data_IF_089593236266
#
_entry.id   IF_089593236266
#
_cell.length_a   1.000
_cell.length_b   1.000
_cell.length_c   1.000
_cell.angle_alpha   90.00
_cell.angle_beta   90.00
_cell.angle_gamma   90.00
#
_symmetry.space_group_name_H-M   'P 1'
#
loop_
_entity.id
_entity.type
_entity.pdbx_description
1 polymer ?
#
# COMPACT_ATOMS: atom_id res chain seq x y z
N UNK A 1 2.06 -2.57 -13.50
CA UNK A 1 2.61 -1.41 -12.99
C UNK A 1 3.69 -0.40 -13.89
N UNK A 2 4.72 -1.16 -14.95
CA UNK A 2 5.24 -0.57 -16.19
C UNK A 2 4.29 0.51 -16.60
N UNK A 3 3.47 -0.02 -17.51
CA UNK A 3 2.53 0.59 -18.34
C UNK A 3 1.99 2.29 -17.55
N UNK A 4 1.53 1.87 -16.30
CA UNK A 4 0.74 2.74 -15.68
C UNK A 4 1.99 3.93 -15.79
N UNK A 5 3.09 3.25 -14.71
CA UNK A 5 4.54 4.35 -14.84
C UNK A 5 4.58 5.66 -16.31
N UNK A 6 4.38 4.64 -16.96
CA UNK A 6 5.11 5.44 -18.50
C UNK A 6 4.19 6.51 -18.80
N UNK A 7 2.57 6.26 -18.30
CA UNK A 7 1.86 6.72 -19.47
C UNK A 7 0.97 7.32 -18.56
N UNK A 8 1.15 7.31 -17.22
CA UNK A 8 -0.12 7.80 -16.09
C UNK A 8 -1.20 7.18 -15.79
N UNK A 9 -1.65 6.84 -14.92
CA UNK A 9 -3.08 6.26 -14.32
C UNK A 9 -4.34 6.48 -15.17
N UNK A 10 -4.21 8.26 -15.61
CA UNK A 10 -5.46 8.82 -16.04
C UNK A 10 -5.82 8.10 -17.77
N UNK A 11 -4.07 7.83 -18.40
CA UNK A 11 -4.22 7.32 -19.66
C UNK A 11 -4.61 6.33 -19.83
N UNK A 12 -4.25 4.99 -18.82
CA UNK A 12 -4.21 3.97 -18.44
C UNK A 12 -5.67 3.21 -18.74
N UNK A 13 -5.39 2.44 -19.71
CA UNK A 13 -7.02 1.67 -20.53
C UNK A 13 -6.38 0.06 -20.22
N UNK A 14 -7.46 -1.07 -20.15
CA UNK A 14 -7.32 -2.36 -20.32
C UNK A 14 -6.63 -2.43 -21.88
N UNK A 15 -7.27 -1.96 -22.71
CA UNK A 15 -7.34 -1.74 -24.75
C UNK A 15 -6.07 -1.67 -24.13
N UNK A 16 -5.10 -0.60 -23.93
CA UNK A 16 -3.64 -0.22 -23.63
C UNK A 16 -2.88 -1.37 -23.02
N UNK A 17 -3.51 -2.19 -22.25
CA UNK A 17 -3.07 -2.90 -21.58
C UNK A 17 -2.46 -4.12 -22.01
N UNK A 18 -3.59 -5.11 -22.89
CA UNK A 18 -4.09 -5.95 -23.65
C UNK A 18 -2.90 -5.28 -24.74
N UNK A 19 -3.05 -4.85 -25.40
CA UNK A 19 -2.33 -4.44 -26.90
C UNK A 19 -0.49 -4.33 -26.35
N UNK A 20 -0.11 -3.97 -24.85
CA UNK A 20 1.16 -3.93 -24.36
C UNK A 20 1.43 -5.47 -24.20
N UNK A 21 0.81 -6.36 -23.95
CA UNK A 21 1.04 -7.97 -22.88
C UNK A 21 0.42 -8.71 -24.24
N UNK A 22 -0.04 -8.69 -25.56
CA UNK A 22 -0.23 -9.78 -26.37
C UNK A 22 -1.48 -10.43 -26.18
N UNK A 23 -2.38 -9.52 -24.76
CA UNK A 23 -3.92 -10.27 -24.54
C UNK A 23 -4.76 -9.46 -25.23
N UNK A 24 -6.45 -9.89 -25.34
CA UNK A 24 -7.19 -9.11 -25.27
C UNK A 24 -8.08 -8.07 -24.03
N UNK A 25 -8.59 -7.52 -24.02
CA UNK A 25 -9.46 -6.73 -23.12
C UNK A 25 -10.23 -7.27 -22.08
N UNK A 26 -10.91 -8.18 -23.26
CA UNK A 26 -11.92 -9.34 -22.32
C UNK A 26 -10.96 -10.04 -21.18
N UNK A 27 -9.87 -10.35 -21.74
CA UNK A 27 -9.28 -11.21 -20.66
C UNK A 27 -9.29 -10.52 -19.48
N UNK A 28 -8.64 -9.21 -19.13
CA UNK A 28 -7.98 -8.06 -17.69
C UNK A 28 -9.25 -8.44 -17.35
N UNK A 29 -10.93 -7.99 -17.89
CA UNK A 29 -11.99 -7.68 -17.42
C UNK A 29 -12.00 -9.01 -16.50
N UNK A 30 -11.79 -10.37 -16.91
CA UNK A 30 -12.38 -11.21 -16.22
C UNK A 30 -11.61 -11.34 -14.77
N UNK A 31 -10.13 -10.58 -14.22
CA UNK A 31 -9.39 -10.44 -13.28
C UNK A 31 -9.67 -9.09 -12.68
N UNK A 32 -9.83 -7.93 -13.27
CA UNK A 32 -10.29 -6.71 -12.59
C UNK A 32 -11.53 -6.07 -13.39
N UNK A 33 -12.44 -5.75 -12.73
CA UNK A 33 -13.88 -5.15 -12.96
C UNK A 33 -13.84 -4.08 -13.36
N UNK A 34 -12.86 -3.31 -13.31
CA UNK A 34 -12.21 -1.69 -13.61
C UNK A 34 -10.88 -1.80 -13.11
N UNK A 35 -10.67 0.07 -13.78
CA UNK A 35 -9.27 0.27 -14.08
C UNK A 35 -9.25 1.17 -11.67
N UNK A 36 -9.83 1.15 -11.54
CA UNK A 36 -9.85 1.48 -10.28
C UNK A 36 -10.38 0.44 -9.38
N UNK A 37 -10.64 -0.87 -9.34
CA UNK A 37 -10.33 -2.48 -8.88
C UNK A 37 -8.87 -2.67 -9.05
N UNK A 38 -8.29 -2.70 -10.13
CA UNK A 38 -7.08 -2.50 -10.34
C UNK A 38 -6.27 -1.70 -9.22
N UNK A 39 -6.32 -0.44 -8.93
CA UNK A 39 -5.75 0.28 -8.29
C UNK A 39 -5.80 -0.10 -6.95
N UNK A 40 -6.93 -0.41 -6.53
CA UNK A 40 -7.09 -0.86 -5.38
C UNK A 40 -6.42 -1.97 -4.63
N UNK A 41 -6.29 -2.99 -5.58
CA UNK A 41 -5.38 -4.47 -5.63
C UNK A 41 -3.85 -4.01 -5.39
N UNK A 42 -4.02 -3.16 -6.83
CA UNK A 42 -1.89 -2.42 -6.34
C UNK A 42 -2.17 -2.03 -4.92
N UNK A 43 -2.78 -0.84 -4.55
CA UNK A 43 -2.67 -0.49 -3.28
C UNK A 43 -2.61 -1.53 -2.14
N UNK A 44 -3.48 -2.23 -2.09
CA UNK A 44 -3.24 -3.65 -0.86
C UNK A 44 -2.06 -4.13 -1.26
N UNK A 45 -1.26 -4.65 -2.26
CA UNK A 45 0.04 -5.25 -2.33
C UNK A 45 0.85 -4.75 -1.88
N UNK A 46 0.62 -3.08 -2.43
CA UNK A 46 1.70 -2.09 -1.57
C UNK A 46 1.86 -2.34 0.12
N UNK A 47 0.63 -2.47 0.55
CA UNK A 47 0.54 -1.98 1.89
C UNK A 47 1.06 -3.42 2.81
N UNK A 48 0.32 -4.83 1.35
CA UNK A 48 1.07 -5.79 2.25
C UNK A 48 2.63 -6.25 2.58
N UNK A 49 3.44 -5.45 1.04
CA UNK A 49 4.68 -5.85 1.40
C UNK A 49 5.54 -4.68 2.84
N UNK A 50 4.61 -3.67 2.35
CA UNK A 50 5.01 -2.30 4.07
C UNK A 50 5.32 -3.36 5.34
N UNK A 51 3.57 -4.08 5.48
CA UNK A 51 4.04 -4.53 6.20
C UNK A 51 4.67 -5.66 6.84
N UNK A 52 4.60 -6.66 5.91
CA UNK A 52 5.82 -7.69 5.56
C UNK A 52 6.88 -6.68 6.07
N UNK A 53 7.63 -5.57 5.59
CA UNK A 53 9.01 -5.01 6.00
C UNK A 53 8.80 -4.95 7.56
N UNK A 54 7.83 -4.09 7.98
CA UNK A 54 7.68 -3.59 9.17
C UNK A 54 7.82 -4.62 10.43
N UNK A 55 7.25 -6.06 10.20
CA UNK A 55 7.07 -6.86 10.98
C UNK A 55 8.49 -8.13 10.80
N UNK A 56 9.46 -7.79 9.71
CA UNK A 56 10.60 -8.66 9.65
C UNK A 56 11.84 -7.61 10.43
N UNK A 57 11.68 -6.61 10.39
CA UNK A 57 13.04 -5.61 10.72
C UNK A 57 12.58 -4.93 12.10
N UNK A 58 11.58 -5.52 12.37
CA UNK A 58 10.85 -4.65 14.19
C UNK A 58 11.51 -6.11 14.92
N UNK A 59 11.46 -7.70 14.19
CA UNK A 59 11.25 -8.61 14.79
C UNK A 59 12.15 -8.78 16.22
N UNK A 60 12.86 -8.61 16.27
CA UNK A 60 14.45 -8.97 16.91
C UNK A 60 14.34 -7.53 18.28
N UNK A 61 13.56 -6.34 17.81
CA UNK A 61 14.10 -5.31 18.45
C UNK A 61 12.90 -5.43 19.60
N UNK A 62 13.74 -5.76 21.13
CA UNK A 62 12.72 -5.69 22.17
C UNK A 62 12.79 -4.63 22.62
N UNK A 63 13.67 -3.44 22.85
CA UNK A 63 13.16 -2.29 23.39
C UNK A 63 12.41 -1.45 22.28
N UNK A 64 10.98 -1.15 23.58
CA UNK A 64 9.64 -0.43 22.76
C UNK A 64 9.76 1.27 21.93
N UNK A 65 10.41 2.01 22.69
CA UNK A 65 11.40 3.16 21.88
C UNK A 65 11.69 2.76 20.57
N UNK A 66 13.19 1.66 20.33
CA UNK A 66 14.25 1.38 19.18
C UNK A 66 13.37 1.38 18.24
N UNK A 67 11.89 0.36 18.56
CA UNK A 67 10.98 -0.71 17.94
C UNK A 67 10.22 0.34 17.26
N UNK A 68 9.98 1.02 17.99
CA UNK A 68 9.00 1.98 17.21
C UNK A 68 9.82 3.12 16.41
N UNK A 69 10.87 3.97 16.53
CA UNK A 69 11.86 4.49 15.94
C UNK A 69 12.36 3.75 14.45
N UNK A 70 12.88 2.72 14.33
CA UNK A 70 12.66 2.11 13.33
C UNK A 70 11.34 1.62 12.67
N UNK A 71 10.49 1.45 13.29
CA UNK A 71 8.90 0.97 12.51
C UNK A 71 8.62 2.33 11.93
N UNK A 72 9.13 3.81 12.44
CA UNK A 72 8.91 5.18 11.44
C UNK A 72 9.79 5.56 10.38
N UNK A 73 10.91 5.23 10.87
CA UNK A 73 11.80 4.53 9.90
C UNK A 73 11.33 3.97 8.45
N UNK A 74 11.11 2.71 8.78
CA UNK A 74 10.33 1.84 7.60
C UNK A 74 9.65 2.69 6.82
N UNK A 75 8.76 3.41 7.37
CA UNK A 75 7.16 3.63 6.65
C UNK A 75 7.28 5.17 6.00
N UNK A 76 8.00 6.10 6.83
CA UNK A 76 8.94 6.86 5.94
C UNK A 76 9.66 7.02 4.98
N UNK A 77 10.48 6.15 5.05
CA UNK A 77 11.85 6.10 3.98
C UNK A 77 11.40 6.08 2.77
N UNK A 78 11.67 7.04 1.54
CA UNK A 78 11.74 6.29 -0.25
C UNK A 78 12.32 4.97 0.06
N UNK A 79 11.15 4.48 -1.00
CA UNK A 79 11.61 2.90 -1.03
C UNK A 79 12.03 2.91 -2.26
N UNK A 80 13.75 2.26 -2.48
CA UNK A 80 14.63 1.83 -2.84
C UNK A 80 14.04 0.30 -3.51
N UNK A 81 14.66 0.07 -4.49
CA UNK A 81 14.32 -1.39 -5.37
C UNK A 81 14.88 -2.42 -4.35
N UNK A 82 14.11 -3.64 -3.91
CA UNK A 82 14.59 -4.26 -3.21
C UNK A 82 14.59 -5.81 -3.78
N UNK A 83 15.68 -6.33 -4.25
CA UNK A 83 16.02 -7.21 -5.41
C UNK A 83 15.60 -8.71 -4.90
N UNK A 84 15.14 -8.60 -3.86
CA UNK A 84 14.22 -9.77 -3.17
C UNK A 84 13.46 -10.18 -3.45
N UNK A 85 12.79 -9.58 -4.11
CA UNK A 85 11.13 -9.26 -4.93
C UNK A 85 11.27 -9.57 -6.64
N UNK A 86 11.40 -10.51 -6.83
CA UNK A 86 11.74 -10.49 -8.20
C UNK A 86 10.62 -10.49 -9.81
N UNK A 87 9.67 -10.08 -9.03
CA UNK A 87 8.89 -9.92 -9.86
C UNK A 87 7.57 -8.71 -9.76
N UNK A 88 8.41 -7.91 -9.29
CA UNK A 88 7.58 -6.45 -9.23
C UNK A 88 8.32 -5.22 -8.75
N UNK A 89 9.01 -4.32 -9.36
CA UNK A 89 9.76 -3.05 -9.27
C UNK A 89 8.66 -2.09 -8.07
N UNK A 90 8.98 -2.43 -6.78
CA UNK A 90 8.16 -1.69 -5.42
C UNK A 90 8.53 0.11 -5.43
N UNK A 91 9.51 0.45 -5.88
CA UNK A 91 9.85 1.79 -6.22
C UNK A 91 8.22 2.19 -7.28
N UNK A 92 8.36 1.64 -8.38
CA UNK A 92 7.35 1.96 -9.49
C UNK A 92 5.94 1.47 -8.43
N UNK A 93 5.87 0.76 -7.68
CA UNK A 93 4.54 0.68 -7.12
C UNK A 93 4.29 1.37 -6.00
N UNK A 94 5.16 2.33 -5.75
CA UNK A 94 5.05 2.94 -4.46
C UNK A 94 5.27 3.86 -5.06
N UNK A 95 5.50 4.65 -6.58
CA UNK A 95 4.81 6.09 -7.04
C UNK A 95 3.52 5.95 -7.94
N UNK A 96 3.00 4.62 -7.78
CA UNK A 96 1.94 4.97 -8.56
C UNK A 96 0.76 4.77 -6.94
N UNK A 97 1.31 4.47 -5.91
CA UNK A 97 0.37 4.94 -5.25
C UNK A 97 -0.13 6.02 -4.26
N UNK A 98 1.58 6.34 -4.31
CA UNK A 98 1.62 8.22 -3.92
C UNK A 98 0.47 8.72 -4.81
N UNK A 99 1.43 8.99 -6.10
CA UNK A 99 0.54 10.08 -6.92
C UNK A 99 -1.27 9.26 -6.97
N UNK A 100 -1.84 8.23 -6.80
CA UNK A 100 -3.39 8.18 -6.74
C UNK A 100 -3.86 7.80 -5.79
N UNK A 101 -3.19 8.06 -4.27
CA UNK A 101 -3.71 7.52 -3.22
C UNK A 101 -5.26 8.56 -2.94
N UNK A 102 -5.45 9.39 -3.13
CA UNK A 102 -6.36 10.55 -3.21
C UNK A 102 -7.74 9.25 -3.77
N UNK A 103 -7.56 9.24 -5.37
CA UNK A 103 -8.45 8.37 -6.36
C UNK A 103 -9.00 6.66 -5.64
N UNK A 104 -8.06 6.41 -4.37
CA UNK A 104 -8.54 4.91 -3.97
C UNK A 104 -9.27 5.30 -2.57
N UNK A 105 -9.16 6.36 -2.18
CA UNK A 105 -9.44 6.55 -0.87
C UNK A 105 -10.88 7.37 -1.16
N UNK A 106 -11.26 8.33 -2.42
CA UNK A 106 -11.99 9.15 -2.51
C UNK A 106 -13.09 9.03 -3.47
N UNK A 107 -13.41 8.32 -3.42
CA UNK A 107 -14.53 7.61 -4.34
C UNK A 107 -16.09 7.12 -3.27
N UNK A 108 -17.28 7.07 -4.22
CA UNK A 108 -18.99 7.14 -3.75
C UNK A 108 -19.00 5.28 -3.15
N UNK A 109 -17.88 4.77 -3.79
CA UNK A 109 -18.25 2.99 -3.69
C UNK A 109 -16.91 2.80 -2.04
N UNK A 110 -16.40 3.94 -1.62
CA UNK A 110 -15.31 3.42 -0.47
C UNK A 110 -16.17 2.38 0.95
N UNK A 111 -17.51 2.33 1.08
CA UNK A 111 -17.54 1.52 1.96
C UNK A 111 -17.97 0.37 1.48
N UNK A 112 -18.47 0.18 0.34
CA UNK A 112 -18.55 -1.30 -0.33
C UNK A 112 -17.05 -2.07 -0.52
N UNK A 113 -16.12 -1.28 -0.79
CA UNK A 113 -14.80 -1.28 -1.08
C UNK A 113 -13.79 -1.61 0.11
N UNK A 114 -14.44 -1.28 1.20
CA UNK A 114 -13.88 -1.49 2.88
C UNK A 114 -14.92 -3.02 3.32
N UNK A 115 -16.12 -3.00 3.08
CA UNK A 115 -16.61 -4.49 3.41
C UNK A 115 -15.83 -5.86 2.37
N UNK A 116 -15.88 -5.18 1.16
CA UNK A 116 -14.80 -6.12 0.09
C UNK A 116 -13.46 -6.32 0.71
N UNK A 117 -12.57 -6.02 1.40
CA UNK A 117 -11.48 -6.22 2.37
C UNK A 117 -10.59 -5.33 1.71
N UNK A 118 -10.58 -4.11 0.89
CA UNK A 118 -9.64 -3.78 -0.08
C UNK A 118 -8.26 -2.79 0.88
N UNK A 119 -9.04 -2.70 2.33
CA UNK A 119 -8.56 -1.63 2.89
C UNK A 119 -7.82 -2.41 4.46
N UNK A 120 -8.47 -3.42 4.43
CA UNK A 120 -7.35 -4.17 5.97
C UNK A 120 -6.70 -4.22 5.98
N UNK A 121 -5.77 -4.56 4.88
CA UNK A 121 -3.80 -4.30 5.30
C UNK A 121 -3.58 -2.73 5.78
N UNK A 122 -3.84 -2.26 5.22
CA UNK A 122 -3.54 -0.57 5.92
C UNK A 122 -3.75 -0.34 7.36
N UNK A 123 -5.15 -0.83 7.46
CA UNK A 123 -5.94 -0.99 8.90
C UNK A 123 -5.00 -1.79 9.84
N UNK A 124 -4.75 -2.69 9.30
CA UNK A 124 -3.36 -3.71 10.11
C UNK A 124 -1.70 -2.98 9.96
N UNK A 125 -1.50 -2.19 9.53
CA UNK A 125 0.02 -1.36 9.43
C UNK A 125 -0.69 -0.13 10.35
N UNK A 126 -1.73 0.33 10.56
CA UNK A 126 -1.80 1.53 11.30
C UNK A 126 -2.15 0.81 12.62
N UNK A 127 -2.38 -0.49 12.86
CA UNK A 127 -2.85 -0.67 14.14
C UNK A 127 -1.66 -1.32 14.66
N UNK A 128 -0.90 -1.45 13.91
CA UNK A 128 0.35 -2.35 14.49
C UNK A 128 1.22 -0.95 14.48
N UNK A 129 1.47 0.19 14.25
CA UNK A 129 2.13 1.53 14.63
C UNK A 129 1.81 1.81 15.69
N UNK A 130 0.32 1.80 15.77
CA UNK A 130 -0.43 2.13 17.12
C UNK A 130 -0.04 1.53 18.62
N UNK A 131 -0.33 0.13 18.32
CA UNK A 131 0.15 -0.77 19.66
C UNK A 131 1.47 -0.71 19.61
N UNK A 132 2.41 0.01 18.45
CA UNK A 132 3.90 0.37 19.42
C UNK A 132 4.21 1.31 19.89
N UNK A 133 2.72 2.42 19.37
CA UNK A 133 2.90 3.84 20.22
C UNK A 133 2.87 3.44 21.86
N UNK A 134 1.66 2.30 22.09
CA UNK A 134 0.88 2.38 23.19
C UNK A 134 2.29 1.70 24.14
N UNK A 135 3.05 0.94 23.38
CA UNK A 135 4.00 0.12 24.20
C UNK A 135 5.17 0.89 24.42
N UNK A 136 5.31 2.27 23.98
CA UNK A 136 6.06 3.54 24.99
C UNK A 136 5.17 4.35 25.69
N UNK A 137 3.97 4.28 25.61
CA UNK A 137 3.09 5.74 26.27
C UNK A 137 1.88 4.75 26.15
N UNK A 138 1.59 3.84 27.29
CA UNK A 138 0.29 3.18 27.78
C UNK A 138 -1.08 3.60 27.82
N UNK A 139 -0.90 5.13 28.11
CA UNK A 139 -2.37 6.27 28.00
C UNK A 139 -2.45 6.49 26.86
N UNK A 140 -1.61 6.78 26.33
CA UNK A 140 -1.91 7.90 24.72
C UNK A 140 -3.00 7.33 24.03
N UNK A 141 -3.73 8.87 24.24
CA UNK A 141 -5.46 8.61 23.58
C UNK A 141 -5.75 8.79 22.36
N UNK A 142 -4.34 9.02 21.27
CA UNK A 142 -4.59 9.56 20.11
C UNK A 142 -3.63 8.66 19.61
N UNK A 143 -3.16 7.00 19.35
CA UNK A 143 -2.58 6.33 18.74
C UNK A 143 -2.66 6.15 17.87
N UNK A 144 -4.00 5.95 17.38
CA UNK A 144 -4.51 5.45 16.10
C UNK A 144 -4.36 6.66 15.28
N UNK A 145 -4.56 8.10 15.66
CA UNK A 145 -4.38 8.78 14.88
C UNK A 145 -3.13 9.41 14.61
N UNK A 146 -2.78 9.40 15.48
CA UNK A 146 -0.69 9.38 15.11
C UNK A 146 -0.21 8.12 14.32
N UNK A 147 -0.91 6.85 14.00
CA UNK A 147 -0.08 6.15 13.81
C UNK A 147 -0.83 6.37 11.92
N UNK A 148 -1.64 6.98 11.99
CA UNK A 148 -2.70 7.26 10.35
C UNK A 148 -1.95 8.08 9.93
N UNK A 149 -1.39 9.09 11.04
CA UNK A 149 -0.79 11.02 10.28
C UNK A 149 1.06 10.17 9.83
N UNK A 150 1.63 9.38 10.71
CA UNK A 150 2.89 8.91 9.91
C UNK A 150 2.66 8.11 8.77
N UNK A 151 1.92 7.81 8.67
CA UNK A 151 1.75 7.04 7.43
C UNK A 151 1.32 7.61 6.01
N UNK A 152 0.35 8.98 6.01
CA UNK A 152 0.61 9.56 5.28
C UNK A 152 1.37 10.47 4.95
#
# INVERSE_FOLDING_TARGET
IILINDIGFDNFTFKKLGTKIGSNESSIYRYFESKHKLLLYLSSWYWAWLEYQLVIETFSISNHLEKLEKAVTIVTRTVVEDNNFAHIDETLLYKIIVNESSKSFLTKEVDKENEEGYFEVYKRVITRISEMILNVKKEYSFSLSLASTIIE
#
